data_IF_485637461285
#
_entry.id   IF_485637461285
#
_cell.length_a   1.000
_cell.length_b   1.000
_cell.length_c   1.000
_cell.angle_alpha   90.00
_cell.angle_beta   90.00
_cell.angle_gamma   90.00
#
_symmetry.space_group_name_H-M   'P 1'
#
loop_
_entity.id
_entity.type
_entity.pdbx_description
1 polymer ?
#
# COMPACT_ATOMS: atom_id res chain seq x y z
N UNK A 1 -28.99 -30.14 -21.29
CA UNK A 1 -27.85 -29.66 -20.48
C UNK A 1 -27.95 -28.24 -20.30
N UNK A 2 -27.41 -28.06 -18.86
CA UNK A 2 -27.73 -26.75 -18.43
C UNK A 2 -26.57 -25.71 -18.20
N UNK A 3 -26.69 -24.74 -19.35
CA UNK A 3 -25.97 -23.88 -19.55
C UNK A 3 -25.37 -23.17 -17.74
N UNK A 4 -24.04 -23.06 -17.92
CA UNK A 4 -23.53 -22.24 -16.45
C UNK A 4 -23.93 -20.80 -16.70
N UNK A 5 -24.13 -20.36 -15.51
CA UNK A 5 -24.46 -18.85 -15.38
C UNK A 5 -23.07 -17.84 -15.66
N UNK A 6 -23.06 -17.40 -16.72
CA UNK A 6 -21.72 -16.51 -16.74
C UNK A 6 -21.71 -15.64 -15.84
N UNK A 7 -21.04 -15.54 -14.69
CA UNK A 7 -20.33 -14.92 -13.24
C UNK A 7 -20.15 -13.99 -14.08
N UNK A 8 -20.87 -12.28 -13.94
CA UNK A 8 -20.03 -11.30 -14.50
C UNK A 8 -19.04 -10.91 -13.39
N UNK A 9 -17.58 -10.85 -14.09
CA UNK A 9 -16.74 -10.97 -13.29
C UNK A 9 -16.87 -9.72 -12.46
N UNK A 10 -16.36 -8.83 -11.59
CA UNK A 10 -17.08 -7.84 -10.85
C UNK A 10 -15.75 -6.87 -11.55
N UNK A 11 -16.76 -6.01 -12.14
CA UNK A 11 -15.27 -5.18 -13.20
C UNK A 11 -14.51 -4.18 -11.96
N UNK A 12 -13.37 -4.71 -11.81
CA UNK A 12 -12.40 -3.80 -11.14
C UNK A 12 -12.32 -2.82 -11.03
N UNK A 13 -13.75 -1.89 -10.28
CA UNK A 13 -13.63 -0.14 -10.33
C UNK A 13 -13.05 0.26 -9.78
N UNK A 14 -12.03 0.83 -10.71
CA UNK A 14 -11.11 2.26 -10.62
C UNK A 14 -11.56 2.94 -10.41
N UNK A 15 -10.94 4.09 -9.17
CA UNK A 15 -11.70 5.09 -7.95
C UNK A 15 -9.88 6.16 -7.93
N UNK A 16 -10.18 7.56 -8.01
CA UNK A 16 -9.01 8.22 -6.89
C UNK A 16 -8.84 7.83 -5.80
N UNK A 17 -7.54 7.00 -6.06
CA UNK A 17 -6.75 6.85 -4.35
C UNK A 17 -6.00 7.71 -4.04
N UNK A 18 -6.00 8.30 -2.61
CA UNK A 18 -4.99 8.81 -2.26
C UNK A 18 -3.53 8.03 -1.78
N UNK A 19 -2.23 8.88 -2.18
CA UNK A 19 -1.34 7.80 -1.74
C UNK A 19 0.28 8.71 -1.13
N UNK A 20 0.73 8.35 -0.58
CA UNK A 20 2.40 8.99 0.22
C UNK A 20 2.98 8.49 -0.31
N UNK A 21 4.15 9.37 -1.10
CA UNK A 21 5.33 8.69 -2.09
C UNK A 21 6.49 8.84 -0.95
N UNK A 22 8.01 8.40 -1.13
CA UNK A 22 8.84 8.81 -0.35
C UNK A 22 10.07 8.10 -1.37
N UNK A 23 11.42 8.38 -0.30
CA UNK A 23 12.27 7.42 -0.97
C UNK A 23 12.10 6.21 -0.13
N UNK A 24 12.89 5.41 -0.75
CA UNK A 24 13.39 4.08 -0.49
C UNK A 24 13.50 4.06 1.18
N UNK A 25 13.18 3.23 1.77
CA UNK A 25 13.36 3.12 3.24
C UNK A 25 12.58 4.25 4.20
N UNK A 26 12.63 5.32 3.93
CA UNK A 26 11.33 6.08 4.56
C UNK A 26 10.39 5.83 5.01
N UNK A 27 9.54 5.23 4.31
CA UNK A 27 8.52 4.77 4.85
C UNK A 27 8.53 3.20 5.83
N UNK A 28 9.23 2.40 5.07
CA UNK A 28 9.43 0.93 6.00
C UNK A 28 10.92 1.00 6.43
N UNK A 29 11.35 1.90 6.53
CA UNK A 29 12.97 1.68 6.86
C UNK A 29 12.82 0.86 8.92
N UNK A 30 11.82 2.12 9.27
CA UNK A 30 11.76 1.70 11.14
C UNK A 30 11.00 0.44 11.25
N UNK A 31 10.35 -0.20 10.39
CA UNK A 31 9.03 -1.30 10.52
C UNK A 31 7.41 -0.58 11.40
N UNK A 32 7.87 0.67 11.16
CA UNK A 32 6.31 1.42 11.99
C UNK A 32 5.26 1.55 11.22
N UNK A 33 5.69 1.67 10.02
CA UNK A 33 4.42 1.40 9.18
C UNK A 33 4.46 -0.70 8.69
N UNK A 34 5.11 -1.08 9.42
CA UNK A 34 4.79 -2.56 9.02
C UNK A 34 3.92 -3.08 10.16
N UNK A 35 4.00 -2.56 11.36
CA UNK A 35 3.21 -2.72 12.44
C UNK A 35 2.06 -2.25 12.38
N UNK A 36 1.92 -1.24 11.85
CA UNK A 36 0.27 -0.46 11.50
C UNK A 36 -0.36 -1.09 10.84
N UNK A 37 0.11 -1.60 9.56
CA UNK A 37 -0.96 -2.18 8.31
C UNK A 37 -1.15 -3.78 9.23
N UNK A 38 0.16 -4.14 9.55
CA UNK A 38 -0.23 -5.63 10.57
C UNK A 38 -1.32 -5.34 11.36
N UNK A 39 -1.58 -4.61 12.25
CA UNK A 39 -2.31 -4.29 13.21
C UNK A 39 -3.57 -3.60 12.89
N UNK A 40 -3.44 -3.03 11.68
CA UNK A 40 -5.05 -2.45 11.15
C UNK A 40 -5.66 -4.19 10.61
N UNK A 41 -4.84 -4.41 9.74
CA UNK A 41 -5.16 -5.88 9.01
C UNK A 41 -6.06 -6.64 10.02
N UNK A 42 -5.43 -7.33 11.04
CA UNK A 42 -5.70 -8.12 12.71
C UNK A 42 -7.34 -7.38 12.67
N UNK A 43 -7.52 -5.97 13.20
CA UNK A 43 -8.80 -5.61 13.27
C UNK A 43 -10.12 -5.79 12.30
N UNK A 44 -9.21 -5.21 11.44
CA UNK A 44 -10.48 -4.86 10.34
C UNK A 44 -10.63 -5.75 9.40
N UNK A 45 -9.80 -7.09 9.24
CA UNK A 45 -9.87 -7.95 8.35
C UNK A 45 -8.58 -7.74 7.25
N UNK A 46 -8.21 -9.08 6.76
CA UNK A 46 -7.39 -8.83 5.57
C UNK A 46 -8.05 -7.63 4.39
N UNK A 47 -9.16 -7.51 3.94
CA UNK A 47 -9.58 -6.56 3.42
C UNK A 47 -9.45 -5.06 3.22
N UNK A 48 -8.59 -4.62 4.84
CA UNK A 48 -8.74 -3.01 4.74
C UNK A 48 -7.96 -2.31 3.92
N UNK A 49 -8.63 -1.36 3.57
CA UNK A 49 -7.61 -0.70 2.29
C UNK A 49 -6.52 0.48 3.03
N UNK A 50 -5.13 -0.41 3.36
CA UNK A 50 -4.02 0.08 3.21
C UNK A 50 -3.18 -0.83 2.75
N UNK A 51 -2.16 -0.38 1.46
CA UNK A 51 -1.25 -1.34 0.70
C UNK A 51 -0.04 -0.47 0.70
N UNK A 52 1.15 -1.19 0.59
CA UNK A 52 2.08 -0.83 0.76
C UNK A 52 3.17 -1.43 -0.40
N UNK A 53 3.21 -0.39 -1.65
CA UNK A 53 4.26 -0.55 -2.70
C UNK A 53 5.50 -0.25 -2.93
N UNK A 54 6.48 -1.52 -3.07
CA UNK A 54 7.64 -1.33 -3.38
C UNK A 54 8.74 -0.85 -4.05
N UNK A 55 9.23 0.19 -4.53
CA UNK A 55 9.93 0.77 -5.49
C UNK A 55 9.52 -0.35 -6.93
N UNK A 56 9.80 -0.84 -7.12
CA UNK A 56 9.38 -1.43 -8.07
C UNK A 56 8.16 -1.78 -8.70
N UNK A 57 7.05 -1.55 -7.89
CA UNK A 57 5.63 -1.68 -7.95
C UNK A 57 5.50 -0.16 -8.52
N UNK A 58 5.99 1.00 -7.63
CA UNK A 58 5.58 2.03 -7.74
C UNK A 58 6.11 2.76 -9.40
N UNK A 59 7.00 2.30 -9.44
CA UNK A 59 7.63 2.41 -11.28
C UNK A 59 6.51 1.37 -11.93
N UNK A 60 6.27 0.26 -11.55
CA UNK A 60 5.64 -0.39 -12.82
C UNK A 60 4.38 0.23 -13.27
N UNK A 61 3.84 0.45 -11.88
CA UNK A 61 2.11 1.44 -11.84
C UNK A 61 2.62 2.64 -12.45
N UNK A 62 3.44 3.47 -12.78
CA UNK A 62 3.41 4.64 -13.32
C UNK A 62 3.01 5.56 -12.11
N UNK A 63 3.14 5.52 -10.85
CA UNK A 63 3.21 6.30 -9.87
C UNK A 63 4.30 7.31 -9.28
N UNK A 64 5.84 6.94 -9.78
CA UNK A 64 6.71 7.46 -9.27
C UNK A 64 8.18 7.00 -9.52
N UNK A 65 9.28 7.27 -9.36
CA UNK A 65 10.60 6.56 -9.41
C UNK A 65 10.62 5.28 -9.02
N UNK A 66 11.77 4.20 -9.50
CA UNK A 66 12.38 2.96 -8.73
C UNK A 66 13.07 3.34 -7.34
N UNK A 67 13.05 5.13 -7.14
CA UNK A 67 14.12 5.13 -6.23
C UNK A 67 12.98 5.78 -4.80
N UNK A 68 11.54 5.57 -5.22
CA UNK A 68 10.12 5.87 -4.20
C UNK A 68 9.58 4.43 -3.88
N UNK A 69 9.36 4.33 -2.80
CA UNK A 69 8.09 3.55 -2.08
C UNK A 69 7.07 4.81 -2.34
N UNK A 70 6.18 3.43 -2.00
CA UNK A 70 4.26 4.07 -1.34
C UNK A 70 3.30 3.86 -0.79
N UNK A 71 2.61 4.33 0.45
CA UNK A 71 1.74 3.65 0.91
C UNK A 71 0.24 4.28 0.22
N UNK A 72 -0.63 3.48 0.22
CA UNK A 72 -2.10 4.18 -0.40
C UNK A 72 -2.71 3.48 0.82
N UNK A 73 -4.05 4.49 0.55
CA UNK A 73 -5.25 4.11 1.46
C UNK A 73 -6.14 4.12 0.89
N UNK A 74 -7.80 3.64 1.33
CA UNK A 74 -9.16 4.35 0.87
C UNK A 74 -9.22 5.63 1.61
N UNK A 75 -9.29 5.51 2.49
CA UNK A 75 -9.29 6.88 3.55
C UNK A 75 -8.57 8.13 3.48
N UNK A 76 -8.67 9.25 2.89
CA UNK A 76 -7.27 9.96 2.69
C UNK A 76 -7.04 10.67 4.39
N UNK A 77 -7.93 10.74 4.89
CA UNK A 77 -7.23 11.40 6.24
C UNK A 77 -5.73 9.92 6.92
N UNK A 78 -5.96 8.73 6.53
CA UNK A 78 -5.14 8.19 6.65
C UNK A 78 -3.53 8.18 6.22
N UNK A 79 -3.64 8.85 5.03
CA UNK A 79 -2.76 9.23 3.97
C UNK A 79 -2.21 10.11 4.59
N UNK A 80 -2.86 11.46 5.03
CA UNK A 80 -2.61 12.86 5.55
C UNK A 80 -2.06 12.43 6.76
N UNK A 81 -2.55 11.92 7.84
CA UNK A 81 -1.49 11.51 9.12
C UNK A 81 -0.38 10.38 8.48
N UNK A 82 0.20 9.62 7.74
CA UNK A 82 1.19 8.93 7.63
C UNK A 82 1.96 10.16 7.09
N UNK A 83 1.39 11.35 6.08
CA UNK A 83 2.61 12.50 5.83
C UNK A 83 2.99 13.10 6.74
N UNK A 84 2.26 13.34 7.94
CA UNK A 84 2.86 14.11 8.98
C UNK A 84 3.76 13.17 10.11
N UNK A 85 3.51 11.88 10.34
CA UNK A 85 4.55 11.15 10.81
C UNK A 85 5.72 10.86 9.49
N UNK A 86 5.79 10.43 8.69
CA UNK A 86 6.75 10.28 8.07
C UNK A 86 7.76 10.78 7.18
N UNK A 87 6.79 11.71 6.93
CA UNK A 87 6.79 12.96 5.76
C UNK A 87 6.79 12.57 4.30
N UNK A 88 7.09 12.95 3.59
CA UNK A 88 6.94 12.42 2.29
C UNK A 88 6.04 13.30 1.13
N UNK A 89 5.72 13.28 0.14
CA UNK A 89 4.88 13.87 -1.15
C UNK A 89 3.50 13.12 -1.51
N UNK A 90 2.31 13.73 -0.38
CA UNK A 90 1.33 13.44 -1.35
C UNK A 90 0.96 13.06 -1.97
N UNK A 91 0.25 12.67 -2.83
CA UNK A 91 -0.13 12.10 -4.65
C UNK A 91 -1.59 11.69 -4.20
N UNK A 92 -2.24 11.51 -5.76
CA UNK A 92 -3.55 10.69 -6.21
C UNK A 92 -3.07 10.13 -7.53
N UNK A 93 -3.93 9.27 -7.54
CA UNK A 93 -3.81 8.19 -8.69
C UNK A 93 -5.06 7.22 -8.50
N UNK A 94 -5.92 7.55 -10.19
CA UNK A 94 -6.65 6.35 -10.70
C UNK A 94 -6.55 4.70 -10.36
N UNK A 95 -6.52 3.98 -9.29
CA UNK A 95 -6.47 3.02 -8.76
C UNK A 95 -7.56 2.24 -8.81
N UNK A 96 -7.13 0.56 -9.33
CA UNK A 96 -8.38 -0.41 -8.45
C UNK A 96 -7.91 -0.69 -7.37
N UNK A 97 -8.82 -0.80 -6.03
CA UNK A 97 -8.83 -1.75 -5.10
C UNK A 97 -8.29 -2.72 -5.19
N UNK A 98 -9.26 -3.54 -5.84
CA UNK A 98 -8.95 -4.78 -6.19
C UNK A 98 -7.60 -5.57 -6.85
N UNK A 99 -7.00 -4.66 -7.63
CA UNK A 99 -5.80 -5.13 -8.54
C UNK A 99 -5.03 -4.81 -7.28
N UNK A 100 -4.72 -3.25 -6.34
CA UNK A 100 -3.76 -3.43 -5.01
C UNK A 100 -3.95 -4.56 -4.58
N UNK A 101 -5.24 -5.35 -3.92
CA UNK A 101 -5.45 -6.24 -3.44
C UNK A 101 -4.66 -7.48 -3.58
N UNK A 102 -4.72 -7.59 -4.84
CA UNK A 102 -3.86 -8.83 -5.82
C UNK A 102 -1.94 -8.28 -5.60
N UNK A 103 -1.98 -7.55 -5.99
CA UNK A 103 -0.70 -7.06 -6.39
C UNK A 103 0.49 -6.25 -5.36
N UNK A 104 -0.20 -5.67 -4.10
CA UNK A 104 0.37 -5.05 -2.80
C UNK A 104 0.08 -5.57 -1.66
N UNK A 105 -0.62 -7.00 -1.62
CA UNK A 105 -1.01 -7.14 -0.28
C UNK A 105 -0.05 -7.31 0.96
N UNK A 106 1.42 -7.25 -0.16
CA UNK A 106 2.57 -7.64 1.21
C UNK A 106 2.70 -6.64 1.82
N UNK A 107 3.40 -6.80 2.71
CA UNK A 107 3.99 -6.10 4.28
C UNK A 107 5.16 -5.52 3.63
N UNK A 108 5.50 -3.81 4.42
CA UNK A 108 6.47 -3.33 4.02
C UNK A 108 7.61 -4.73 4.72
N UNK A 109 9.02 -3.88 4.32
CA UNK A 109 10.04 -4.94 4.94
C UNK A 109 10.50 -5.08 6.02
N UNK A 110 11.11 -5.81 7.47
CA UNK A 110 11.35 -5.81 8.78
C UNK A 110 11.54 -4.77 8.45
N UNK A 111 12.23 -4.25 9.88
CA UNK A 111 13.34 -3.04 10.18
C UNK A 111 14.36 -4.34 10.57
N UNK A 112 15.92 -3.03 10.10
CA UNK A 112 17.01 -4.07 10.29
C UNK A 112 17.22 -4.47 11.85
N UNK A 113 17.23 -5.39 12.45
CA UNK A 113 17.93 -5.52 13.65
C UNK A 113 19.27 -4.78 14.19
N UNK A 114 18.76 -4.32 15.22
CA UNK A 114 19.93 -3.41 15.82
C UNK A 114 21.02 -3.83 15.92
N UNK A 115 22.43 -3.54 15.54
CA UNK A 115 23.57 -4.43 15.55
C UNK A 115 23.69 -4.59 17.45
N UNK A 116 23.81 -5.23 17.97
CA UNK A 116 24.22 -5.27 19.62
C UNK A 116 25.17 -5.78 19.53
N UNK A 117 26.17 -4.54 20.08
CA UNK A 117 27.42 -4.10 20.62
C UNK A 117 27.45 -4.98 21.73
N UNK A 118 28.60 -6.21 21.79
CA UNK A 118 29.12 -6.66 22.35
C UNK A 118 29.53 -5.66 23.72
#
# INVERSE_FOLDING_TARGET
>A
MPSAPFTPSATAQVRTLSLLLAPSGQLSGDGQLRELIEERRDRKGPDVEIWYLPPALVEEMALGSALEEAVLAGDPAVITWLQLRFGGRRSEAPLSPTLLHDRARGLPPRAPLAPVHP
#
